data_IF_977512029823
#
_entry.id   IF_977512029823
#
_cell.length_a   1.000
_cell.length_b   1.000
_cell.length_c   1.000
_cell.angle_alpha   90.00
_cell.angle_beta   90.00
_cell.angle_gamma   90.00
#
_symmetry.space_group_name_H-M   'P 1'
#
loop_
_entity.id
_entity.type
_entity.pdbx_description
1 polymer ?
#
# COMPACT_ATOMS: atom_id res chain seq x y z
N UNK A 1 11.70 -17.43 -44.86
CA UNK A 1 11.34 -16.35 -43.74
C UNK A 1 12.94 -15.95 -43.38
N UNK A 2 13.03 -14.48 -43.41
CA UNK A 2 14.64 -14.28 -43.43
C UNK A 2 14.38 -13.45 -41.95
N UNK A 3 15.91 -13.53 -41.90
CA UNK A 3 16.25 -12.68 -40.55
C UNK A 3 16.23 -10.90 -40.25
N UNK A 4 15.37 -10.75 -41.63
CA UNK A 4 15.66 -8.72 -41.08
C UNK A 4 14.02 -8.62 -40.76
N UNK A 5 13.23 -9.39 -40.72
CA UNK A 5 11.90 -8.88 -39.54
C UNK A 5 12.45 -9.09 -37.92
N UNK A 6 13.55 -9.98 -38.06
CA UNK A 6 13.42 -9.61 -36.51
C UNK A 6 14.51 -8.09 -35.65
N UNK A 7 14.59 -7.35 -37.48
CA UNK A 7 15.85 -6.33 -36.91
C UNK A 7 14.57 -5.69 -36.69
N UNK A 8 13.39 -5.35 -37.30
CA UNK A 8 12.33 -4.13 -37.65
C UNK A 8 11.94 -3.80 -36.40
N UNK A 9 11.14 -5.18 -35.77
CA UNK A 9 11.01 -4.85 -34.38
C UNK A 9 11.99 -3.72 -33.74
N UNK A 10 12.68 -4.82 -33.33
CA UNK A 10 13.95 -3.74 -32.21
C UNK A 10 14.00 -2.60 -32.87
N UNK A 11 13.30 -1.75 -33.40
CA UNK A 11 14.03 -0.02 -34.36
C UNK A 11 12.66 0.54 -33.52
N UNK A 12 11.30 0.43 -33.34
CA UNK A 12 10.29 0.30 -32.64
C UNK A 12 10.59 0.71 -31.24
N UNK A 13 11.26 0.20 -30.76
CA UNK A 13 11.54 0.63 -29.27
C UNK A 13 13.01 1.69 -28.87
N UNK A 14 13.62 1.52 -29.95
CA UNK A 14 14.65 2.61 -30.32
C UNK A 14 13.98 4.18 -30.97
N UNK A 15 12.73 4.40 -30.83
CA UNK A 15 12.25 5.68 -31.90
C UNK A 15 12.35 6.52 -30.32
N UNK A 16 12.63 7.69 -30.54
CA UNK A 16 12.37 8.68 -29.27
C UNK A 16 11.06 8.94 -28.50
N UNK A 17 10.13 8.90 -29.81
CA UNK A 17 9.04 8.84 -29.20
C UNK A 17 8.50 7.85 -28.18
N UNK A 18 8.90 6.41 -28.48
CA UNK A 18 8.59 5.56 -27.78
C UNK A 18 9.37 5.52 -26.23
N UNK A 19 10.52 6.00 -26.25
CA UNK A 19 11.40 6.72 -25.32
C UNK A 19 10.59 7.45 -24.19
N UNK A 20 9.96 8.77 -24.88
CA UNK A 20 9.34 9.58 -24.18
C UNK A 20 7.99 8.82 -23.44
N UNK A 21 7.17 7.97 -24.00
CA UNK A 21 5.92 7.49 -23.79
C UNK A 21 6.73 6.58 -22.45
N UNK A 22 7.95 6.11 -22.27
CA UNK A 22 8.10 5.30 -21.49
C UNK A 22 8.51 5.67 -19.96
N UNK A 23 9.03 7.13 -20.25
CA UNK A 23 9.47 8.23 -19.28
C UNK A 23 8.03 8.94 -18.76
N UNK A 24 7.24 9.36 -20.05
CA UNK A 24 6.29 10.00 -19.19
C UNK A 24 4.53 9.83 -19.15
N UNK A 25 4.89 8.60 -19.86
CA UNK A 25 3.19 8.08 -20.21
C UNK A 25 2.87 7.06 -19.66
N UNK A 26 1.91 7.08 -18.14
CA UNK A 26 1.13 5.96 -17.47
C UNK A 26 0.72 5.08 -17.65
N UNK A 27 -0.06 4.58 -19.40
CA UNK A 27 0.14 3.67 -19.87
C UNK A 27 1.28 2.55 -19.98
N UNK A 28 2.05 3.11 -20.28
CA UNK A 28 3.61 2.58 -20.50
C UNK A 28 4.45 2.30 -19.23
N UNK A 29 3.76 2.06 -17.63
CA UNK A 29 4.44 1.71 -16.67
C UNK A 29 4.82 1.03 -16.38
N UNK A 30 4.29 -0.56 -16.20
CA UNK A 30 4.21 -1.68 -16.89
C UNK A 30 5.72 -2.08 -16.88
N UNK A 31 6.83 -1.87 -18.19
CA UNK A 31 8.04 -2.22 -18.71
C UNK A 31 8.63 -1.61 -17.17
N UNK A 32 8.71 -0.45 -16.80
CA UNK A 32 9.07 0.35 -15.77
C UNK A 32 9.06 -0.32 -14.57
N UNK A 33 8.07 -0.87 -14.13
CA UNK A 33 7.57 -1.37 -12.77
C UNK A 33 8.59 -2.64 -12.64
N UNK A 34 8.92 -3.49 -13.78
CA UNK A 34 9.72 -4.70 -14.10
C UNK A 34 11.06 -4.52 -13.73
N UNK A 35 11.13 -3.81 -14.41
CA UNK A 35 12.88 -2.85 -14.15
C UNK A 35 13.19 -2.44 -12.97
N UNK A 36 12.02 -1.92 -12.16
CA UNK A 36 12.53 -1.11 -11.05
C UNK A 36 12.53 -2.49 -9.52
N UNK A 37 12.03 -3.05 -10.25
CA UNK A 37 11.81 -4.69 -9.20
C UNK A 37 12.64 -4.98 -9.71
N UNK A 38 13.44 -5.43 -10.52
CA UNK A 38 14.61 -6.13 -10.25
C UNK A 38 15.83 -5.09 -10.14
N UNK A 39 15.93 -3.77 -10.43
CA UNK A 39 16.35 -3.19 -9.34
C UNK A 39 16.71 -2.89 -7.78
N UNK A 40 15.21 -2.91 -7.44
CA UNK A 40 15.09 -3.10 -6.05
C UNK A 40 15.78 -4.38 -5.57
N UNK A 41 15.71 -5.58 -6.25
CA UNK A 41 16.26 -6.78 -5.33
C UNK A 41 17.53 -6.29 -5.77
N UNK A 42 18.06 -6.17 -6.49
CA UNK A 42 19.73 -5.75 -6.69
C UNK A 42 20.52 -5.06 -5.39
N UNK A 43 19.92 -3.78 -5.81
CA UNK A 43 19.90 -2.92 -4.65
C UNK A 43 19.43 -3.40 -2.95
N UNK A 44 18.72 -3.97 -2.73
CA UNK A 44 18.48 -4.53 -1.36
C UNK A 44 19.41 -5.77 -1.19
N UNK A 45 19.66 -6.54 -1.94
CA UNK A 45 21.13 -7.36 -2.33
C UNK A 45 21.95 -7.07 -1.85
N UNK A 46 22.53 -5.87 -2.72
CA UNK A 46 23.80 -5.07 -2.28
C UNK A 46 23.97 -4.72 -0.93
N UNK A 47 22.45 -3.98 -0.50
CA UNK A 47 22.35 -3.33 0.84
C UNK A 47 22.85 -4.26 1.86
N UNK A 48 21.94 -5.92 1.99
CA UNK A 48 22.64 -7.04 2.89
C UNK A 48 23.95 -7.16 2.62
N UNK A 49 24.49 -6.93 1.81
CA UNK A 49 26.07 -7.81 2.09
C UNK A 49 27.15 -6.33 2.34
N UNK A 50 26.54 -5.17 2.07
CA UNK A 50 27.61 -4.56 2.37
C UNK A 50 27.36 -3.64 3.44
N UNK A 51 25.94 -2.90 4.05
CA UNK A 51 25.89 -2.19 5.22
C UNK A 51 25.21 -3.24 6.48
N UNK A 52 26.42 -3.25 6.94
CA UNK A 52 26.12 -3.74 8.86
C UNK A 52 24.50 -3.67 9.21
N UNK A 53 24.14 -4.86 9.43
CA UNK A 53 23.12 -5.06 10.25
C UNK A 53 23.08 -3.83 11.59
N UNK A 54 21.76 -3.36 12.09
CA UNK A 54 21.95 -2.64 13.41
C UNK A 54 20.40 -3.00 13.73
N UNK A 55 20.98 -4.14 15.10
CA UNK A 55 19.87 -4.22 16.05
C UNK A 55 18.67 -3.29 16.53
N UNK A 56 17.49 -3.21 16.78
CA UNK A 56 16.94 -2.49 17.70
C UNK A 56 15.94 -3.18 18.03
N UNK A 57 14.79 -3.79 17.83
CA UNK A 57 13.55 -4.67 18.10
C UNK A 57 13.51 -6.32 17.67
N UNK A 58 14.65 -6.65 17.09
CA UNK A 58 14.44 -8.12 16.65
C UNK A 58 14.65 -8.86 17.41
N UNK A 59 15.31 -8.62 18.21
CA UNK A 59 15.96 -9.30 19.33
C UNK A 59 14.90 -9.78 20.20
N UNK A 60 14.11 -8.23 20.65
CA UNK A 60 13.11 -7.94 21.79
C UNK A 60 11.63 -9.22 21.03
N UNK A 61 11.57 -8.70 20.03
CA UNK A 61 10.79 -9.54 18.98
C UNK A 61 10.74 -11.13 19.37
N UNK A 62 11.82 -11.54 19.71
CA UNK A 62 12.21 -13.14 19.54
C UNK A 62 12.00 -13.34 21.18
N UNK A 63 12.34 -12.39 22.07
CA UNK A 63 12.24 -12.76 23.30
C UNK A 63 10.69 -12.98 23.74
N UNK A 64 9.99 -11.71 23.17
CA UNK A 64 8.57 -11.76 23.24
C UNK A 64 7.63 -12.86 22.83
N UNK A 65 8.08 -14.05 21.98
CA UNK A 65 7.41 -14.66 21.16
C UNK A 65 8.07 -15.99 22.19
N UNK A 66 9.52 -16.03 22.35
CA UNK A 66 9.44 -17.43 23.17
C UNK A 66 8.67 -17.09 24.95
N UNK A 67 8.24 -15.93 25.19
CA UNK A 67 7.74 -16.01 26.51
C UNK A 67 6.47 -16.75 26.09
N UNK A 68 5.66 -16.24 24.69
CA UNK A 68 4.85 -17.24 24.61
C UNK A 68 4.82 -18.80 24.31
N UNK A 69 6.10 -19.06 23.35
CA UNK A 69 6.27 -20.50 22.87
C UNK A 69 6.43 -21.06 24.70
N UNK A 70 6.89 -20.72 25.23
CA UNK A 70 6.70 -21.15 26.93
C UNK A 70 5.91 -21.36 27.77
N UNK A 71 4.62 -20.77 27.31
CA UNK A 71 3.13 -21.44 27.40
C UNK A 71 2.44 -19.88 28.33
N UNK A 72 3.56 -19.17 28.20
CA UNK A 72 3.01 -17.77 28.97
C UNK A 72 1.64 -16.98 28.36
N UNK A 73 0.74 -16.82 28.80
CA UNK A 73 -0.79 -16.28 27.91
C UNK A 73 -1.04 -15.27 28.74
N UNK A 74 -0.32 -14.61 29.73
CA UNK A 74 -0.78 -13.09 30.16
C UNK A 74 0.27 -11.91 29.43
N UNK A 75 -0.62 -11.43 29.10
CA UNK A 75 0.65 -9.86 28.13
C UNK A 75 1.27 -9.40 28.77
N UNK A 76 1.23 -9.35 30.46
CA UNK A 76 1.77 -8.33 31.40
C UNK A 76 3.04 -8.96 31.44
N UNK A 77 3.49 -10.28 31.21
CA UNK A 77 4.76 -11.25 31.25
C UNK A 77 5.42 -11.14 29.98
N UNK A 78 5.02 -11.33 28.84
CA UNK A 78 5.40 -11.01 27.17
C UNK A 78 6.00 -9.65 27.75
N UNK A 79 7.54 -9.88 27.25
CA UNK A 79 8.20 -8.83 27.59
C UNK A 79 9.55 -9.08 27.00
N UNK A 80 9.93 -7.91 25.78
CA UNK A 80 11.87 -8.36 25.40
C UNK A 80 12.33 -7.05 26.48
N UNK A 81 13.97 -6.97 25.71
CA UNK A 81 15.10 -5.98 26.02
C UNK A 81 14.55 -4.41 25.40
N UNK A 82 13.18 -4.10 24.61
CA UNK A 82 12.77 -3.22 24.32
C UNK A 82 11.58 -2.55 24.87
N UNK A 83 11.00 -3.23 25.83
CA UNK A 83 9.67 -2.98 26.52
C UNK A 83 8.72 -4.48 26.74
N UNK A 84 7.61 -4.10 27.44
CA UNK A 84 6.58 -5.09 27.04
C UNK A 84 6.15 -5.63 25.48
N UNK A 85 5.62 -6.27 25.16
CA UNK A 85 4.37 -6.90 23.89
C UNK A 85 3.59 -6.47 23.92
N UNK A 86 3.41 -5.06 22.68
CA UNK A 86 2.28 -4.14 22.66
C UNK A 86 1.80 -4.11 21.41
N UNK A 87 2.09 -5.26 20.95
CA UNK A 87 1.23 -5.74 19.35
C UNK A 87 0.17 -6.94 19.97
N UNK A 88 -1.43 -6.30 18.76
CA UNK A 88 -2.09 -7.98 19.16
C UNK A 88 -1.48 -9.26 18.67
N UNK A 89 -1.93 -10.33 18.67
CA UNK A 89 -1.95 -11.53 18.55
C UNK A 89 -1.55 -12.17 17.06
N UNK A 90 -1.96 -11.63 15.97
CA UNK A 90 -1.44 -11.74 14.89
C UNK A 90 0.47 -11.32 14.26
N UNK A 91 0.83 -10.67 15.26
CA UNK A 91 2.69 -10.46 15.61
C UNK A 91 3.12 -11.76 16.17
N UNK A 92 2.53 -12.65 17.82
CA UNK A 92 3.04 -13.02 18.22
C UNK A 92 2.96 -14.75 16.99
N UNK A 93 1.94 -14.60 16.17
CA UNK A 93 1.86 -16.03 15.42
C UNK A 93 2.93 -15.99 14.33
N UNK A 94 3.04 -14.70 13.72
CA UNK A 94 3.89 -14.42 12.60
C UNK A 94 5.39 -14.64 13.23
N UNK A 95 5.54 -14.04 14.06
CA UNK A 95 7.12 -14.04 14.73
C UNK A 95 7.23 -15.51 15.21
N UNK A 96 6.70 -15.80 15.33
CA UNK A 96 6.44 -17.45 16.32
C UNK A 96 6.71 -18.27 15.01
N UNK A 97 6.66 -17.88 13.59
CA UNK A 97 7.19 -18.43 12.27
C UNK A 97 8.47 -18.48 11.64
N UNK A 98 8.75 -16.95 12.01
CA UNK A 98 10.22 -16.35 11.71
C UNK A 98 11.23 -16.81 13.25
N UNK A 99 10.64 -16.88 14.29
CA UNK A 99 11.59 -17.88 15.42
C UNK A 99 11.82 -18.88 14.96
N UNK A 100 10.92 -19.82 14.45
CA UNK A 100 11.12 -21.04 14.11
C UNK A 100 11.97 -21.25 13.14
N UNK A 101 12.06 -20.33 12.06
CA UNK A 101 12.67 -20.45 10.51
C UNK A 101 14.04 -19.75 10.47
N UNK A 102 14.66 -19.22 11.55
CA UNK A 102 15.73 -18.03 11.30
C UNK A 102 16.60 -18.65 12.59
N UNK A 103 16.05 -19.96 13.28
CA UNK A 103 17.11 -21.11 14.25
C UNK A 103 16.93 -19.53 15.82
N UNK A 104 15.85 -19.47 15.84
CA UNK A 104 15.10 -18.92 17.13
C UNK A 104 15.86 -17.43 16.96
N UNK A 105 15.56 -17.21 15.94
CA UNK A 105 16.15 -15.59 15.78
C UNK A 105 17.65 -15.24 15.65
N UNK A 106 18.32 -16.24 15.93
CA UNK A 106 20.08 -15.97 15.39
C UNK A 106 20.61 -15.67 14.13
N UNK A 107 19.73 -16.38 13.24
CA UNK A 107 20.35 -16.61 11.98
C UNK A 107 19.85 -15.59 11.18
N UNK A 108 20.73 -13.68 11.84
CA UNK A 108 20.15 -12.46 10.92
C UNK A 108 19.91 -12.58 9.02
N UNK A 109 20.98 -13.22 8.18
CA UNK A 109 21.18 -13.26 7.20
C UNK A 109 19.86 -13.52 6.55
N UNK A 110 19.12 -14.75 7.08
CA UNK A 110 17.72 -15.47 6.73
C UNK A 110 16.55 -14.38 7.14
N UNK A 111 16.77 -14.02 8.14
CA UNK A 111 15.39 -12.80 8.34
C UNK A 111 15.35 -11.73 7.26
N UNK A 112 17.01 -10.79 6.98
CA UNK A 112 17.06 -10.07 6.06
C UNK A 112 16.77 -10.32 4.86
N UNK A 113 17.03 -11.66 4.43
CA UNK A 113 16.05 -12.27 2.77
C UNK A 113 14.73 -12.51 3.15
N UNK A 114 14.24 -12.46 4.14
CA UNK A 114 12.75 -12.85 4.36
C UNK A 114 12.27 -11.43 4.29
N UNK A 115 12.67 -10.29 5.21
CA UNK A 115 12.45 -9.01 4.73
C UNK A 115 12.76 -8.14 2.94
N UNK A 116 13.90 -8.67 2.92
CA UNK A 116 13.73 -8.37 1.69
C UNK A 116 12.42 -8.84 0.49
N UNK A 117 12.26 -10.21 0.62
CA UNK A 117 11.46 -10.83 0.00
C UNK A 117 9.75 -10.32 0.35
N UNK A 118 9.68 -10.21 1.62
CA UNK A 118 8.33 -8.75 1.91
C UNK A 118 8.14 -7.57 1.26
N UNK A 119 9.95 -6.84 1.37
CA UNK A 119 9.92 -5.85 0.61
C UNK A 119 9.41 -6.10 -1.11
N UNK A 120 10.01 -6.89 -1.70
CA UNK A 120 9.37 -6.83 -2.53
C UNK A 120 8.05 -7.41 -3.20
N UNK A 121 7.46 -7.81 -2.91
CA UNK A 121 5.87 -8.10 -2.57
C UNK A 121 5.43 -6.93 -2.11
N UNK A 122 5.10 -6.30 -1.38
CA UNK A 122 4.55 -4.86 -1.01
C UNK A 122 5.29 -3.87 -2.49
N UNK A 123 6.35 -4.04 -2.50
CA UNK A 123 6.73 -2.74 -3.73
C UNK A 123 5.77 -3.46 -4.99
N UNK A 124 5.28 -4.61 -5.38
CA UNK A 124 4.89 -5.22 -6.68
C UNK A 124 3.40 -5.11 -6.25
N UNK A 125 2.82 -4.50 -5.12
CA UNK A 125 1.56 -4.85 -4.70
C UNK A 125 1.08 -2.70 -5.17
N UNK A 126 2.20 -2.10 -4.95
CA UNK A 126 1.86 -0.84 -5.14
C UNK A 126 2.06 -0.31 -5.89
N UNK A 127 3.39 -1.00 -6.93
CA UNK A 127 3.09 -0.61 -8.51
C UNK A 127 2.02 -1.32 -9.33
N UNK A 128 1.17 -2.25 -8.41
CA UNK A 128 -0.03 -2.75 -9.19
C UNK A 128 -1.65 -1.60 -8.92
N UNK A 129 -1.31 -1.05 -7.77
CA UNK A 129 -2.10 0.12 -7.57
C UNK A 129 -1.74 1.27 -8.42
N UNK A 130 -0.40 1.85 -8.38
CA UNK A 130 0.10 2.87 -9.42
C UNK A 130 -0.30 2.34 -11.17
N UNK A 131 -0.34 1.26 -11.30
CA UNK A 131 -0.86 1.11 -12.44
C UNK A 131 -2.25 0.75 -13.03
N UNK A 132 -2.72 0.36 -12.04
CA UNK A 132 -4.31 0.44 -11.94
C UNK A 132 -5.30 1.78 -12.32
N UNK A 133 -4.18 2.41 -11.07
CA UNK A 133 -4.88 4.15 -11.10
C UNK A 133 -4.14 4.97 -12.03
N UNK A 134 -3.32 4.64 -12.96
CA UNK A 134 -2.48 5.22 -13.83
C UNK A 134 -2.67 7.13 -13.50
N UNK A 135 -2.05 6.96 -12.11
CA UNK A 135 -1.80 8.44 -11.63
C UNK A 135 -0.27 8.71 -11.81
N UNK A 136 0.68 8.00 -11.47
CA UNK A 136 1.95 8.32 -11.42
C UNK A 136 2.73 7.83 -12.65
N UNK A 137 3.39 9.24 -13.44
CA UNK A 137 4.22 8.79 -14.48
C UNK A 137 5.48 8.04 -14.04
N UNK A 138 5.32 7.76 -14.87
CA UNK A 138 7.26 6.56 -14.59
C UNK A 138 8.28 6.98 -14.37
N UNK A 139 8.16 8.83 -14.68
CA UNK A 139 9.73 9.12 -14.35
C UNK A 139 9.58 9.67 -12.76
N UNK A 140 8.55 10.06 -12.30
CA UNK A 140 7.97 10.06 -10.76
C UNK A 140 8.31 8.60 -9.86
N UNK A 141 7.99 7.72 -10.48
CA UNK A 141 8.43 6.35 -9.68
C UNK A 141 9.59 6.34 -9.56
N UNK A 142 10.43 6.00 -10.93
CA UNK A 142 11.83 5.87 -10.49
C UNK A 142 12.83 6.68 -9.15
N UNK A 143 12.14 8.17 -9.47
CA UNK A 143 12.62 8.94 -8.99
C UNK A 143 12.59 8.52 -7.29
N UNK A 144 10.90 8.65 -6.67
CA UNK A 144 10.97 8.15 -5.79
C UNK A 144 11.35 6.29 -5.27
N UNK A 145 11.58 5.46 -6.10
CA UNK A 145 11.92 4.12 -5.90
C UNK A 145 14.05 4.92 -5.42
N UNK A 146 14.83 5.76 -6.34
CA UNK A 146 16.07 6.08 -5.55
C UNK A 146 16.12 6.77 -4.55
N UNK A 147 15.05 7.39 -3.84
CA UNK A 147 15.04 7.99 -2.70
C UNK A 147 14.60 7.58 -1.72
N UNK A 148 14.68 6.07 -1.35
CA UNK A 148 13.84 5.56 -0.89
C UNK A 148 14.73 5.09 0.20
N UNK A 149 15.85 5.37 0.48
CA UNK A 149 16.76 5.06 1.96
C UNK A 149 16.60 4.39 2.47
N UNK A 150 15.36 5.45 3.34
CA UNK A 150 15.03 5.00 4.50
C UNK A 150 14.14 4.00 4.71
N UNK A 151 13.61 3.40 3.66
CA UNK A 151 12.23 2.22 3.66
C UNK A 151 13.50 1.31 3.68
N UNK A 152 14.20 0.82 2.76
CA UNK A 152 15.29 0.21 2.55
C UNK A 152 15.99 -0.07 3.97
N UNK A 153 16.48 0.97 5.14
CA UNK A 153 16.86 0.25 6.61
C UNK A 153 15.62 -0.12 7.13
N UNK A 154 14.20 0.30 7.40
CA UNK A 154 13.49 -0.44 7.73
C UNK A 154 13.05 -1.24 7.55
N UNK A 155 13.04 -2.08 6.06
CA UNK A 155 12.84 -3.49 6.15
C UNK A 155 14.16 -4.54 6.17
N UNK A 156 15.54 -4.21 5.55
CA UNK A 156 16.28 -5.10 5.65
C UNK A 156 17.67 -4.74 6.12
N UNK A 157 17.88 -3.69 7.67
CA UNK A 157 18.97 -3.22 7.86
C UNK A 157 18.21 -3.64 9.75
N UNK A 158 16.78 -3.16 9.93
CA UNK A 158 16.43 -3.20 11.24
C UNK A 158 15.53 -4.20 11.34
N UNK A 159 14.55 -5.15 10.29
CA UNK A 159 13.84 -5.69 10.71
C UNK A 159 12.47 -5.66 11.31
N UNK A 160 11.86 -4.15 11.39
CA UNK A 160 10.68 -3.56 12.19
C UNK A 160 9.95 -4.75 11.57
N UNK A 161 8.67 -4.27 12.44
CA UNK A 161 7.44 -5.15 12.19
C UNK A 161 6.33 -4.33 11.24
N UNK A 162 6.72 -3.12 11.62
CA UNK A 162 6.11 -2.26 10.71
C UNK A 162 5.50 -2.64 9.38
N UNK A 163 6.75 -2.99 8.85
CA UNK A 163 6.45 -3.72 7.39
C UNK A 163 5.60 -4.33 6.98
N UNK A 164 5.68 -5.73 8.24
CA UNK A 164 4.48 -6.52 8.14
C UNK A 164 3.08 -6.24 7.99
N UNK A 165 2.42 -5.39 8.96
CA UNK A 165 1.60 -5.26 9.10
C UNK A 165 0.96 -3.90 7.68
N UNK A 166 1.66 -3.05 7.00
CA UNK A 166 1.33 -2.42 6.03
C UNK A 166 1.50 -3.32 5.06
N UNK A 167 2.36 -4.18 4.25
CA UNK A 167 1.81 -4.95 3.50
C UNK A 167 0.63 -5.81 3.57
N UNK A 168 0.24 -6.50 4.60
CA UNK A 168 -0.83 -7.37 4.48
C UNK A 168 -2.45 -6.10 4.71
N UNK A 169 -1.84 -5.03 4.83
CA UNK A 169 -3.18 -3.71 4.42
C UNK A 169 -3.11 -3.67 2.79
N UNK A 170 -1.59 -3.82 2.19
CA UNK A 170 -1.85 -3.27 0.68
C UNK A 170 -2.11 -4.63 0.08
N UNK A 171 -2.24 -5.85 0.46
CA UNK A 171 -3.15 -6.68 -0.29
C UNK A 171 -4.94 -6.89 0.29
N UNK A 172 -4.75 -6.17 1.22
CA UNK A 172 -6.31 -6.08 1.22
C UNK A 172 -7.16 -4.91 0.58
N UNK A 173 -6.15 -4.12 -0.05
CA UNK A 173 -6.34 -3.02 -0.84
C UNK A 173 -6.50 -3.11 -2.04
N UNK A 174 -5.69 -4.25 -2.50
CA UNK A 174 -5.37 -4.53 -3.82
C UNK A 174 -7.42 -5.47 -3.74
N UNK A 175 -7.16 -6.33 -3.21
CA UNK A 175 -8.26 -7.23 -2.97
C UNK A 175 -9.87 -6.38 -3.53
N UNK A 176 -9.65 -5.32 -2.65
CA UNK A 176 -11.08 -4.53 -2.64
C UNK A 176 -11.10 -3.47 -3.76
N UNK A 177 -10.02 -3.15 -4.28
CA UNK A 177 -9.63 -2.51 -5.90
C UNK A 177 -10.39 -4.14 -7.03
N UNK A 178 -10.34 -5.26 -6.37
CA UNK A 178 -10.97 -6.16 -7.65
C UNK A 178 -12.15 -6.66 -6.89
N UNK A 179 -12.97 -5.73 -5.80
CA UNK A 179 -14.14 -6.33 -5.90
C UNK A 179 -14.16 -7.43 -4.76
N UNK A 180 -13.04 -7.96 -4.06
CA UNK A 180 -12.83 -9.24 -3.10
C UNK A 180 -13.17 -8.71 -1.99
N UNK A 181 -14.30 -8.57 -1.33
CA UNK A 181 -14.46 -7.71 -0.11
C UNK A 181 -14.62 -8.56 0.95
N UNK A 182 -14.98 -9.74 1.02
CA UNK A 182 -14.35 -10.72 1.90
C UNK A 182 -12.97 -11.27 2.79
N UNK A 183 -12.39 -11.43 1.25
CA UNK A 183 -10.67 -11.79 1.10
C UNK A 183 -10.01 -10.30 1.96
N UNK A 184 -10.64 -9.46 1.16
CA UNK A 184 -9.93 -8.08 1.90
C UNK A 184 -10.35 -7.72 3.14
N UNK A 185 -11.00 -8.11 3.70
CA UNK A 185 -11.82 -7.82 4.74
C UNK A 185 -11.31 -8.87 5.94
N UNK A 186 -10.49 -9.84 5.61
CA UNK A 186 -10.08 -11.04 6.05
C UNK A 186 -8.69 -10.33 6.16
N UNK A 187 -7.67 -9.78 5.02
CA UNK A 187 -6.35 -9.57 5.17
C UNK A 187 -6.33 -8.32 6.18
N UNK A 188 -7.50 -7.86 5.99
CA UNK A 188 -7.26 -6.17 6.82
C UNK A 188 -7.12 -6.59 7.91
N UNK A 189 -8.27 -7.72 8.47
CA UNK A 189 -8.08 -7.60 9.99
C UNK A 189 -6.87 -8.36 10.61
N UNK A 190 -6.07 -9.43 9.53
CA UNK A 190 -4.83 -9.76 9.93
C UNK A 190 -4.06 -8.45 10.31
N UNK A 191 -4.03 -7.93 9.30
CA UNK A 191 -3.10 -6.32 9.60
C UNK A 191 -3.02 -5.96 10.47
N UNK A 192 -4.44 -5.42 11.07
CA UNK A 192 -4.80 -5.38 11.92
C UNK A 192 -3.93 -5.52 13.31
N UNK A 193 -4.78 -7.21 13.67
CA UNK A 193 -3.70 -8.35 14.45
C UNK A 193 -2.46 -8.02 14.33
N UNK A 194 -1.53 -7.77 13.82
CA UNK A 194 -0.23 -7.06 13.59
C UNK A 194 0.35 -5.76 14.36
N UNK A 195 -0.77 -4.96 13.58
CA UNK A 195 -0.16 -3.28 14.39
C UNK A 195 -1.19 -3.00 13.93
N UNK A 196 -1.70 -2.18 15.11
CA UNK A 196 -3.02 -1.47 14.93
C UNK A 196 -3.08 -0.07 14.24
N UNK A 197 -1.37 0.32 14.18
CA UNK A 197 -1.64 1.61 12.62
C UNK A 197 -2.54 1.63 11.70
N UNK A 198 -2.93 0.34 11.44
CA UNK A 198 -3.81 -0.26 10.71
C UNK A 198 -5.24 0.28 10.88
N UNK A 199 -6.02 0.24 11.90
CA UNK A 199 -6.76 1.25 12.24
C UNK A 199 -6.69 2.90 11.67
N UNK A 200 -6.01 2.98 11.30
CA UNK A 200 -5.62 4.73 10.61
C UNK A 200 -6.76 4.78 9.08
N UNK A 201 -7.22 3.46 8.71
CA UNK A 201 -7.40 3.21 7.27
C UNK A 201 -9.09 3.10 7.97
N UNK A 202 -9.75 2.39 8.98
CA UNK A 202 -10.96 2.00 9.30
C UNK A 202 -12.00 2.78 9.03
N UNK A 203 -11.79 4.27 9.27
CA UNK A 203 -13.22 5.39 8.83
C UNK A 203 -13.44 5.28 7.58
N UNK A 204 -12.31 5.23 6.58
CA UNK A 204 -12.61 5.16 5.18
C UNK A 204 -13.33 3.90 5.18
N UNK A 205 -12.89 2.70 5.11
CA UNK A 205 -13.10 1.20 5.23
C UNK A 205 -14.65 1.23 5.74
N UNK A 206 -15.00 1.41 6.68
CA UNK A 206 -16.57 1.83 7.18
C UNK A 206 -17.50 1.96 6.01
N UNK A 207 -16.97 3.50 5.70
CA UNK A 207 -17.48 4.47 5.01
C UNK A 207 -17.81 3.82 3.10
N UNK A 208 -16.75 2.73 3.09
CA UNK A 208 -16.52 1.95 1.59
C UNK A 208 -17.52 1.02 1.53
N UNK A 209 -17.47 -0.33 2.81
CA UNK A 209 -19.10 -0.56 3.01
C UNK A 209 -20.01 -0.11 2.87
N UNK A 210 -20.31 1.00 3.58
CA UNK A 210 -21.57 1.23 3.80
C UNK A 210 -22.40 1.82 2.57
N UNK A 211 -21.08 2.00 1.67
CA UNK A 211 -21.81 2.80 0.01
C UNK A 211 -21.39 1.52 -0.84
N UNK A 212 -20.60 0.97 -0.56
CA UNK A 212 -20.46 -0.16 -1.62
C UNK A 212 -20.86 -1.49 -1.81
N UNK A 213 -21.25 -2.20 -0.78
CA UNK A 213 -22.13 -3.17 -0.43
C UNK A 213 -23.54 -2.78 0.19
N UNK A 214 -24.11 -4.16 0.25
CA UNK A 214 -25.82 -4.15 1.07
C UNK A 214 -25.01 -4.18 2.43
N UNK A 215 -26.41 -4.16 2.91
CA UNK A 215 -26.67 -3.66 5.09
C UNK A 215 -26.04 -5.38 5.33
N UNK A 216 -26.25 -6.15 4.57
CA UNK A 216 -26.22 -7.98 5.48
C UNK A 216 -24.76 -7.89 4.98
N UNK A 217 -23.89 -7.57 3.56
CA UNK A 217 -22.67 -7.87 3.12
C UNK A 217 -21.38 -6.76 4.02
N UNK A 218 -22.30 -5.57 4.60
CA UNK A 218 -21.66 -4.70 5.22
C UNK A 218 -21.21 -5.58 7.01
N UNK A 219 -22.29 -6.02 7.34
CA UNK A 219 -22.14 -6.51 8.69
C UNK A 219 -21.36 -8.14 8.68
N UNK A 220 -21.62 -8.71 7.54
CA UNK A 220 -20.93 -9.88 7.37
C UNK A 220 -19.13 -9.78 7.29
N UNK A 221 -18.40 -8.45 6.33
CA UNK A 221 -17.39 -8.08 6.55
C UNK A 221 -16.84 -7.10 7.67
N UNK A 222 -17.97 -6.95 8.66
CA UNK A 222 -17.97 -6.04 9.56
C UNK A 222 -17.77 -7.55 10.82
N UNK A 223 -18.36 -8.17 11.11
CA UNK A 223 -18.68 -9.21 11.68
C UNK A 223 -17.09 -10.66 11.25
N UNK A 224 -16.67 -10.83 10.39
CA UNK A 224 -15.64 -11.46 9.92
C UNK A 224 -14.23 -10.63 10.69
N UNK A 225 -14.11 -9.19 10.43
CA UNK A 225 -13.34 -8.18 10.83
C UNK A 225 -12.86 -8.99 11.92
N UNK A 226 -14.20 -8.82 13.38
CA UNK A 226 -14.65 -8.64 14.47
C UNK A 226 -14.21 -10.43 15.44
N UNK A 227 -14.50 -10.97 14.06
CA UNK A 227 -14.23 -12.68 14.65
C UNK A 227 -12.90 -13.09 14.51
N UNK A 228 -12.07 -12.69 13.16
CA UNK A 228 -10.81 -12.97 13.30
C UNK A 228 -9.73 -12.28 14.37
N UNK A 229 -10.35 -11.00 15.15
CA UNK A 229 -9.79 -10.08 16.22
C UNK A 229 -9.66 -11.57 17.44
N UNK A 230 -10.95 -12.00 17.50
CA UNK A 230 -11.29 -13.04 18.54
C UNK A 230 -10.33 -13.99 18.28
N UNK A 231 -10.77 -14.87 17.64
CA UNK A 231 -9.67 -15.88 17.30
C UNK A 231 -8.39 -16.26 17.47
N UNK A 232 -7.43 -14.83 17.08
CA UNK A 232 -6.27 -14.96 16.73
C UNK A 232 -6.05 -14.26 18.58
N UNK A 233 -7.12 -13.44 19.35
CA UNK A 233 -6.46 -13.15 20.44
C UNK A 233 -6.60 -13.86 21.24
N UNK A 234 -7.93 -14.99 21.22
CA UNK A 234 -8.25 -16.24 22.19
C UNK A 234 -7.62 -16.98 23.13
N UNK A 235 -6.67 -17.05 23.01
CA UNK A 235 -5.37 -18.12 24.02
C UNK A 235 -5.11 -16.49 25.29
N UNK A 236 -4.77 -15.44 24.84
CA UNK A 236 -4.52 -14.45 25.39
C UNK A 236 -5.76 -13.45 26.02
N UNK A 237 -7.07 -14.10 25.19
CA UNK A 237 -8.04 -13.39 25.97
C UNK A 237 -8.26 -14.81 26.98
N UNK A 238 -8.65 -15.48 26.94
CA UNK A 238 -8.43 -16.57 28.14
C UNK A 238 -7.72 -16.32 29.16
N UNK A 239 -5.85 -16.16 28.72
CA UNK A 239 -5.00 -16.32 30.03
C UNK A 239 -5.54 -14.93 31.00
N UNK A 240 -5.55 -13.71 30.28
CA UNK A 240 -5.43 -12.26 30.93
C UNK A 240 -6.46 -10.99 30.00
N UNK A 241 -8.01 -11.40 29.73
CA UNK A 241 -8.36 -10.39 29.16
C UNK A 241 -8.51 -8.81 29.43
N UNK A 242 -8.23 -8.76 30.36
CA UNK A 242 -8.02 -7.08 30.46
C UNK A 242 -5.94 -6.62 30.27
N UNK A 243 -5.48 -8.10 30.49
CA UNK A 243 -3.72 -7.51 30.05
C UNK A 243 -3.50 -7.85 28.63
N UNK A 244 -4.31 -8.51 27.60
CA UNK A 244 -4.36 -8.79 26.40
C UNK A 244 -5.00 -7.45 25.89
N UNK A 245 -6.15 -7.06 26.33
CA UNK A 245 -6.48 -5.60 25.42
C UNK A 245 -5.78 -4.43 25.82
N UNK A 246 -5.88 -4.07 27.40
CA UNK A 246 -4.69 -2.76 27.63
C UNK A 246 -3.22 -2.87 26.89
N UNK A 247 -2.87 -4.19 26.53
CA UNK A 247 -1.14 -4.46 25.61
C UNK A 247 -1.27 -4.62 24.36
N UNK A 248 -2.50 -5.03 23.42
CA UNK A 248 -2.64 -4.84 22.28
C UNK A 248 -2.88 -3.98 21.28
N UNK A 249 -4.12 -3.32 22.15
CA UNK A 249 -4.70 -2.36 22.28
C UNK A 249 -4.94 -0.83 22.41
N UNK A 250 -3.27 -0.51 22.91
CA UNK A 250 -2.88 0.31 24.19
C UNK A 250 -2.81 1.98 23.21
N UNK A 251 -4.15 2.86 23.47
CA UNK A 251 -4.28 4.03 22.64
C UNK A 251 -3.95 4.81 23.97
N UNK A 252 -3.35 4.46 25.17
CA UNK A 252 -2.81 5.40 26.00
C UNK A 252 -1.09 5.61 25.99
N UNK A 253 -0.78 4.80 25.23
CA UNK A 253 0.95 4.57 25.47
C UNK A 253 1.26 5.80 24.77
N UNK A 254 2.52 6.32 26.20
CA UNK A 254 3.18 7.68 25.54
C UNK A 254 4.25 7.03 24.88
N UNK A 255 5.03 7.64 24.40
CA UNK A 255 6.36 7.13 23.53
C UNK A 255 6.99 8.21 24.01
N UNK A 256 8.40 8.10 24.12
CA UNK A 256 9.81 8.92 25.03
C UNK A 256 9.86 9.92 23.78
N UNK A 257 9.46 11.28 24.32
CA UNK A 257 10.10 12.63 23.13
C UNK A 257 10.69 12.53 22.59
N UNK A 258 12.10 11.60 23.16
CA UNK A 258 13.77 11.80 22.25
C UNK A 258 13.40 10.86 21.16
N UNK A 259 12.74 10.02 21.12
CA UNK A 259 12.34 9.24 20.00
C UNK A 259 11.67 9.82 18.94
N UNK A 260 10.54 11.07 19.26
CA UNK A 260 9.32 11.30 18.01
C UNK A 260 10.46 12.52 17.10
N UNK A 261 9.71 11.60 15.97
CA UNK A 261 10.30 12.80 14.88
C UNK A 261 9.02 14.14 14.71
N UNK A 262 7.96 13.98 14.98
CA UNK A 262 6.99 15.30 14.81
C UNK A 262 6.83 15.31 16.51
N UNK A 263 6.06 17.06 16.43
CA UNK A 263 5.73 17.70 17.81
C UNK A 263 7.60 17.62 19.06
N UNK A 264 8.70 17.50 17.92
CA UNK A 264 10.14 17.55 18.73
C UNK A 264 10.14 19.00 19.86
N UNK A 265 9.42 20.10 18.66
CA UNK A 265 10.01 21.63 19.10
C UNK A 265 8.94 21.66 20.91
N UNK A 266 7.68 20.84 20.95
CA UNK A 266 7.10 20.86 22.10
C UNK A 266 8.45 20.21 23.47
N UNK A 267 8.05 21.21 24.44
CA UNK A 267 8.51 20.59 25.83
C UNK A 267 7.67 19.42 26.08
N UNK A 268 8.74 18.72 26.85
CA UNK A 268 8.58 17.20 27.46
C UNK A 268 6.92 16.94 27.92
N UNK A 269 6.58 18.17 29.28
CA UNK A 269 5.56 17.88 29.49
C UNK A 269 4.42 18.57 28.95
N UNK A 270 4.40 19.13 28.10
CA UNK A 270 3.70 19.61 26.72
C UNK A 270 3.24 18.20 26.04
N UNK A 271 4.61 17.56 25.74
CA UNK A 271 4.34 16.37 24.53
C UNK A 271 3.20 14.96 25.45
N UNK A 272 3.75 14.73 26.56
CA UNK A 272 3.73 13.32 27.43
C UNK A 272 2.16 13.91 28.08
N UNK A 273 1.72 15.58 28.20
CA UNK A 273 0.42 16.13 28.50
C UNK A 273 -0.87 14.90 27.53
N UNK A 274 -1.99 14.67 28.87
CA UNK A 274 -3.05 14.71 28.39
C UNK A 274 -4.17 15.44 27.86
N UNK A 275 -3.98 16.88 27.88
CA UNK A 275 -4.57 17.72 26.89
C UNK A 275 -4.25 17.87 25.49
N UNK A 276 -3.46 17.75 25.27
CA UNK A 276 -2.57 17.40 24.23
C UNK A 276 -3.11 16.29 23.56
N UNK A 277 -2.97 14.91 24.03
CA UNK A 277 -3.66 13.91 23.31
C UNK A 277 -5.19 13.84 23.11
N UNK A 278 -5.74 14.70 23.62
CA UNK A 278 -7.51 14.47 24.04
C UNK A 278 -7.66 15.66 22.54
N UNK A 279 -6.20 16.38 22.44
CA UNK A 279 -6.84 17.96 21.90
C UNK A 279 -6.41 17.18 20.27
N UNK A 280 -5.67 16.17 20.16
CA UNK A 280 -4.95 15.53 18.61
C UNK A 280 -5.92 14.91 18.05
N UNK A 281 -6.82 14.08 19.45
CA UNK A 281 -7.62 12.89 18.60
C UNK A 281 -9.10 13.97 18.36
N UNK A 282 -9.21 15.06 18.90
CA UNK A 282 -10.25 15.96 18.37
C UNK A 282 -9.87 16.53 17.18
N UNK A 283 -8.83 16.94 16.84
CA UNK A 283 -8.29 17.29 15.34
C UNK A 283 -8.59 16.37 14.45
N UNK A 284 -8.09 14.96 14.93
CA UNK A 284 -8.37 13.75 13.96
C UNK A 284 -9.68 13.88 13.77
N UNK A 285 -10.31 13.54 14.44
CA UNK A 285 -11.98 13.09 14.49
C UNK A 285 -12.63 14.69 13.28
N UNK A 286 -12.36 15.70 14.05
CA UNK A 286 -12.76 17.03 13.20
C UNK A 286 -11.79 16.78 11.47
N UNK A 287 -11.16 16.70 11.18
CA UNK A 287 -10.63 16.38 10.03
C UNK A 287 -11.55 15.07 9.34
N UNK A 288 -11.30 14.16 9.95
CA UNK A 288 -12.20 13.32 9.61
C UNK A 288 -13.95 13.45 8.61
N UNK A 289 -14.32 14.54 10.16
CA UNK A 289 -15.67 14.89 9.34
C UNK A 289 -15.84 15.75 8.36
N UNK A 290 -14.56 16.71 8.59
CA UNK A 290 -14.13 17.70 7.08
C UNK A 290 -14.18 16.84 5.71
N UNK A 291 -13.86 15.77 5.46
CA UNK A 291 -13.29 14.88 4.41
C UNK A 291 -14.25 14.07 3.83
N UNK A 292 -15.32 13.79 5.17
CA UNK A 292 -16.21 12.99 5.41
C UNK A 292 -17.34 13.19 3.94
N UNK A 293 -17.73 14.25 3.47
CA UNK A 293 -18.89 14.82 2.85
C UNK A 293 -17.86 14.05 0.90
N UNK A 294 -16.67 14.75 0.82
CA UNK A 294 -15.82 14.03 0.03
C UNK A 294 -15.66 13.05 0.06
N UNK A 295 -15.09 12.15 0.61
CA UNK A 295 -15.06 10.61 0.71
C UNK A 295 -15.95 9.60 0.25
N UNK A 296 -17.33 10.11 0.82
CA UNK A 296 -18.74 9.44 0.50
C UNK A 296 -19.40 9.78 -0.80
N UNK A 297 -18.65 10.84 -1.54
CA UNK A 297 -18.76 11.14 -2.96
C UNK A 297 -17.87 10.38 -4.04
N UNK A 298 -16.90 10.29 -3.46
CA UNK A 298 -15.75 9.44 -4.66
C UNK A 298 -16.52 8.35 -4.49
N UNK A 299 -16.25 7.67 -3.13
CA UNK A 299 -16.53 6.41 -3.12
C UNK A 299 -18.35 5.69 -3.51
N UNK A 300 -19.19 6.90 -3.38
CA UNK A 300 -20.54 6.93 -4.37
C UNK A 300 -20.28 6.81 -5.93
N UNK A 301 -19.36 7.95 -6.46
CA UNK A 301 -18.93 7.38 -7.40
C UNK A 301 -18.15 6.52 -8.47
N UNK A 302 -17.47 5.83 -7.48
CA UNK A 302 -17.07 4.17 -7.91
C UNK A 302 -18.18 3.59 -7.69
N UNK A 303 -18.86 3.19 -7.13
CA UNK A 303 -19.87 2.19 -6.53
C UNK A 303 -20.67 2.43 -7.96
N UNK A 304 -21.31 3.42 -8.48
CA UNK A 304 -22.23 3.62 -9.37
C UNK A 304 -20.82 3.41 -11.10
N UNK A 305 -20.28 3.60 -10.96
CA UNK A 305 -18.89 3.49 -12.32
C UNK A 305 -18.54 2.07 -12.13
N UNK A 306 -18.22 2.03 -10.86
CA UNK A 306 -17.90 -0.03 -10.68
C UNK A 306 -19.16 -0.76 -11.70
N UNK A 307 -20.41 -0.78 -11.24
CA UNK A 307 -21.80 -1.32 -11.39
C UNK A 307 -21.71 -1.30 -13.00
N UNK A 308 -21.71 -0.16 -13.35
CA UNK A 308 -22.02 0.15 -15.11
C UNK A 308 -20.55 -0.22 -15.83
N UNK A 309 -19.38 -0.60 -15.19
CA UNK A 309 -18.24 -1.00 -15.84
C UNK A 309 -18.51 -2.92 -15.88
N UNK A 310 -18.95 -3.19 -14.76
CA UNK A 310 -19.64 -4.79 -14.85
C UNK A 310 -20.22 -4.97 -15.84
N UNK A 311 -21.49 -4.58 -15.78
CA UNK A 311 -22.29 -4.55 -17.28
C UNK A 311 -21.85 -4.66 -18.41
N UNK A 312 -21.05 -3.52 -18.58
CA UNK A 312 -20.27 -3.16 -19.62
C UNK A 312 -18.92 -4.53 -20.41
N UNK A 313 -18.11 -4.70 -19.81
CA UNK A 313 -17.60 -5.75 -19.56
C UNK A 313 -18.44 -7.04 -19.90
N UNK A 314 -19.23 -7.60 -19.31
CA UNK A 314 -20.14 -8.71 -19.48
C UNK A 314 -20.77 -8.39 -20.80
N UNK A 315 -21.46 -7.15 -21.61
CA UNK A 315 -21.98 -7.23 -22.78
C UNK A 315 -20.70 -7.21 -23.90
N UNK A 316 -19.30 -6.66 -23.66
CA UNK A 316 -18.38 -6.95 -24.99
C UNK A 316 -18.02 -8.77 -24.56
N UNK A 317 -17.89 -9.36 -23.56
CA UNK A 317 -17.67 -10.76 -23.15
C UNK A 317 -18.86 -11.75 -24.37
N UNK A 318 -19.72 -11.57 -23.87
CA UNK A 318 -21.07 -11.88 -24.67
C UNK A 318 -21.04 -11.36 -26.29
N UNK A 319 -20.54 -11.02 -26.86
CA UNK A 319 -20.61 -9.81 -28.01
C UNK A 319 -19.38 -11.03 -28.55
N UNK A 320 -18.18 -10.52 -28.11
CA UNK A 320 -16.83 -11.73 -28.60
C UNK A 320 -17.43 -13.12 -28.31
N UNK A 321 -17.98 -13.96 -27.69
CA UNK A 321 -18.37 -15.39 -27.87
C UNK A 321 -19.26 -15.15 -29.09
N UNK A 322 -20.31 -14.64 -28.80
CA UNK A 322 -21.02 -14.71 -30.23
C UNK A 322 -20.77 -14.27 -32.00
N UNK A 323 -19.55 -13.57 -31.48
CA UNK A 323 -19.00 -13.09 -32.94
C UNK A 323 -17.73 -14.46 -33.15
N UNK A 324 -17.47 -15.04 -32.38
CA UNK A 324 -16.07 -16.34 -32.23
C UNK A 324 -17.25 -17.56 -32.42
N UNK A 325 -18.37 -17.85 -31.83
CA UNK A 325 -19.21 -18.84 -32.36
C UNK A 325 -19.85 -18.64 -34.02
N UNK A 326 -19.73 -17.34 -34.23
CA UNK A 326 -20.21 -17.05 -36.02
C UNK A 326 -19.05 -17.32 -36.98
N UNK A 327 -18.32 -17.17 -36.18
CA UNK A 327 -16.78 -17.12 -37.13
C UNK A 327 -16.35 -18.53 -36.69
N UNK A 328 -16.45 -19.48 -35.91
CA UNK A 328 -16.03 -20.96 -35.79
C UNK A 328 -17.55 -21.87 -37.14
N UNK A 329 -18.32 -20.68 -36.70
CA UNK A 329 -19.19 -22.18 -37.66
C UNK A 329 -19.28 -21.78 -39.01
N UNK A 330 -18.43 -20.49 -39.59
CA UNK A 330 -18.52 -19.77 -41.10
C UNK A 330 -17.00 -20.59 -41.44
N UNK A 331 -16.42 -20.68 -40.26
CA UNK A 331 -14.70 -21.30 -40.73
C UNK A 331 -14.80 -22.92 -41.30
N UNK A 332 -16.37 -23.65 -40.50
CA UNK A 332 -16.62 -25.06 -40.62
C UNK A 332 -16.94 -25.24 -41.64
N UNK A 333 -17.87 -24.25 -43.03
CA UNK A 333 -18.46 -24.20 -43.86
C UNK A 333 -17.34 -23.75 -44.75
N UNK A 334 -15.95 -23.39 -44.83
CA UNK A 334 -15.02 -23.25 -45.53
C UNK A 334 -14.03 -23.85 -46.03
N UNK A 335 -13.30 -24.27 -47.23
CA UNK A 335 -12.54 -24.72 -47.94
C UNK A 335 -10.66 -24.28 -47.58
N UNK A 336 -10.08 -25.51 -47.29
CA UNK A 336 -8.89 -25.32 -47.02
C UNK A 336 -8.62 -24.73 -47.49
N UNK A 337 -8.30 -24.19 -48.91
CA UNK A 337 -7.92 -23.00 -49.50
C UNK A 337 -8.09 -21.61 -49.03
N UNK A 338 -9.38 -21.40 -49.08
CA UNK A 338 -9.73 -20.18 -48.79
C UNK A 338 -9.86 -19.85 -46.88
N UNK A 339 -9.77 -20.45 -46.30
CA UNK A 339 -9.13 -20.35 -44.59
C UNK A 339 -7.51 -19.95 -44.75
N UNK A 340 -6.59 -20.22 -45.49
CA UNK A 340 -5.35 -20.00 -45.74
C UNK A 340 -5.33 -18.67 -46.53
N UNK A 341 -6.41 -17.76 -47.58
CA UNK A 341 -6.15 -16.82 -47.53
C UNK A 341 -6.40 -16.19 -46.75
N UNK A 342 -7.71 -16.18 -45.97
CA UNK A 342 -8.00 -15.14 -44.64
C UNK A 342 -7.25 -15.05 -43.69
N UNK A 343 -6.61 -16.05 -43.36
CA UNK A 343 -5.21 -15.92 -42.15
C UNK A 343 -4.27 -15.31 -43.13
N UNK A 344 -4.23 -14.93 -44.15
CA UNK A 344 -2.93 -14.10 -45.03
C UNK A 344 -3.35 -12.78 -44.85
N UNK A 345 -4.55 -12.40 -44.87
CA UNK A 345 -5.27 -11.67 -44.93
C UNK A 345 -5.47 -10.67 -44.16
N UNK A 346 -5.90 -11.60 -42.77
CA UNK A 346 -5.99 -10.78 -41.80
C UNK A 346 -4.45 -10.54 -41.05
N UNK A 347 -3.61 -11.40 -40.96
CA UNK A 347 -2.02 -10.95 -41.24
C UNK A 347 -1.47 -9.72 -41.50
N UNK A 348 -2.12 -9.44 -43.08
CA UNK A 348 -1.68 -8.00 -43.28
C UNK A 348 -2.52 -6.71 -43.17
N UNK A 349 -3.72 -6.91 -42.29
CA UNK A 349 -4.42 -6.02 -41.97
C UNK A 349 -4.03 -5.70 -40.33
N UNK A 350 -3.32 -6.61 -39.63
CA UNK A 350 -3.04 -6.65 -38.34
C UNK A 350 -1.81 -5.27 -38.42
N UNK A 351 -1.19 -5.12 -39.45
CA UNK A 351 -0.37 -3.77 -39.40
C UNK A 351 -1.52 -2.85 -39.92
N UNK A 352 -2.64 -2.36 -39.60
CA UNK A 352 -3.21 -1.18 -39.75
C UNK A 352 -3.72 -0.72 -37.73
N UNK A 353 -3.20 -1.49 -37.16
CA UNK A 353 -3.86 -1.70 -35.64
C UNK A 353 -3.81 -0.07 -34.67
N UNK A 354 -4.12 0.79 -35.50
CA UNK A 354 -4.25 2.80 -34.91
C UNK A 354 -5.59 2.41 -33.99
N UNK A 355 -6.76 1.78 -35.15
CA UNK A 355 -8.52 1.92 -34.20
C UNK A 355 -8.23 1.27 -32.87
N UNK A 356 -7.66 0.16 -33.26
CA UNK A 356 -7.69 -0.66 -31.93
C UNK A 356 -6.90 -0.10 -30.69
N UNK A 357 -5.76 0.36 -30.76
CA UNK A 357 -5.04 0.95 -29.61
C UNK A 357 -5.84 2.09 -28.93
N UNK A 358 -6.72 2.98 -29.81
CA UNK A 358 -6.86 4.09 -29.37
C UNK A 358 -8.73 3.89 -28.61
N UNK A 359 -9.06 3.31 -28.79
CA UNK A 359 -10.10 2.21 -28.11
C UNK A 359 -10.15 1.54 -27.16
N UNK A 360 -8.85 0.71 -26.79
CA UNK A 360 -8.13 0.19 -25.55
C UNK A 360 -7.59 1.16 -24.50
N UNK A 361 -6.85 2.50 -25.18
CA UNK A 361 -6.53 3.61 -24.28
C UNK A 361 -7.60 3.91 -23.85
N UNK A 362 -8.23 3.94 -24.46
CA UNK A 362 -9.91 5.43 -23.64
C UNK A 362 -10.51 4.74 -22.70
N UNK A 363 -10.90 3.23 -22.68
CA UNK A 363 -11.04 2.29 -21.81
C UNK A 363 -10.65 2.13 -20.41
N UNK A 364 -9.40 2.12 -20.76
CA UNK A 364 -8.30 1.57 -19.86
C UNK A 364 -8.09 3.21 -19.23
N UNK A 365 -8.12 4.13 -19.79
CA UNK A 365 -8.37 5.82 -18.76
C UNK A 365 -9.58 6.03 -18.09
N UNK A 366 -10.68 5.28 -18.31
CA UNK A 366 -12.21 5.61 -17.47
C UNK A 366 -11.74 4.30 -16.39
N UNK A 367 -11.35 2.94 -16.69
CA UNK A 367 -11.20 2.08 -15.32
C UNK A 367 -9.90 3.01 -14.42
N UNK A 368 -9.01 3.38 -14.63
CA UNK A 368 -7.99 3.82 -13.88
C UNK A 368 -8.13 5.16 -13.09
N UNK A 369 -9.28 6.09 -13.74
CA UNK A 369 -10.16 6.80 -13.07
C UNK A 369 -11.49 6.11 -12.01
N UNK A 370 -12.14 5.40 -12.28
CA UNK A 370 -12.78 4.26 -10.99
C UNK A 370 -12.07 4.03 -9.90
N UNK A 371 -10.40 2.99 -10.49
CA UNK A 371 -9.63 2.95 -9.45
C UNK A 371 -9.16 4.08 -8.83
N UNK A 372 -9.16 5.24 -9.04
CA UNK A 372 -8.26 6.53 -8.30
C UNK A 372 -9.33 7.46 -7.32
N UNK A 373 -10.40 6.63 -7.85
CA UNK A 373 -11.83 7.43 -6.84
C UNK A 373 -12.21 6.44 -5.68
N UNK A 374 -11.42 4.98 -5.49
CA UNK A 374 -11.16 4.06 -4.51
C UNK A 374 -10.02 4.16 -3.68
N UNK A 375 -9.12 4.58 -4.30
CA UNK A 375 -8.07 4.24 -3.59
C UNK A 375 -7.38 5.80 -2.57
N UNK A 376 -7.80 7.12 -3.17
CA UNK A 376 -7.07 8.23 -2.88
C UNK A 376 -8.19 7.81 -1.54
N UNK A 377 -9.45 7.90 -1.12
CA UNK A 377 -10.01 8.30 0.05
C UNK A 377 -9.19 7.49 0.89
N UNK A 378 -8.69 6.21 0.84
CA UNK A 378 -7.85 5.61 1.93
C UNK A 378 -6.49 5.74 2.23
N UNK A 379 -5.79 6.57 1.32
CA UNK A 379 -4.49 6.97 1.69
C UNK A 379 -4.70 8.39 2.55
N UNK A 380 -5.85 9.08 2.14
CA UNK A 380 -6.03 10.74 2.94
C UNK A 380 -6.44 10.03 4.56
N UNK A 381 -6.98 9.01 4.69
CA UNK A 381 -7.67 8.86 5.77
C UNK A 381 -5.96 8.30 6.52
N UNK A 382 -5.31 7.37 6.23
CA UNK A 382 -4.44 7.36 6.86
C UNK A 382 -3.26 8.80 6.83
N UNK A 383 -3.21 9.40 6.39
CA UNK A 383 -2.58 10.10 6.01
C UNK A 383 -2.95 11.43 7.42
N UNK A 384 -4.33 12.04 7.51
CA UNK A 384 -5.11 12.26 8.62
C UNK A 384 -4.47 11.72 10.23
N UNK A 385 -4.58 10.31 9.92
CA UNK A 385 -4.23 9.48 11.30
C UNK A 385 -2.93 9.76 11.60
N UNK A 386 -1.98 10.05 10.75
CA UNK A 386 -0.40 10.04 10.77
C UNK A 386 0.10 11.77 11.02
N UNK A 387 -0.51 12.58 10.40
CA UNK A 387 -0.68 14.27 10.81
C UNK A 387 -1.03 14.24 12.41
N UNK A 388 -2.08 13.31 12.76
CA UNK A 388 -2.50 13.78 14.54
C UNK A 388 -2.22 12.69 15.27
N UNK A 389 -1.04 12.09 14.96
CA UNK A 389 -0.12 10.70 15.69
C UNK A 389 0.49 11.86 16.60
N UNK A 390 0.17 11.57 18.13
CA UNK A 390 0.90 12.25 19.53
C UNK A 390 2.48 11.94 18.76
N UNK A 391 3.15 10.70 18.75
CA UNK A 391 4.21 10.26 18.42
C UNK A 391 4.72 9.87 17.09
N UNK A 392 5.48 9.89 16.35
CA UNK A 392 5.55 9.34 15.26
C UNK A 392 7.32 9.34 15.47
N UNK A 393 7.65 7.42 15.82
CA UNK A 393 9.37 7.35 15.69
C UNK A 393 9.53 6.44 14.28
N UNK A 394 10.56 6.44 14.13
CA UNK A 394 11.51 6.42 12.90
C UNK A 394 10.98 5.28 11.61
N UNK A 395 10.59 4.16 12.58
CA UNK A 395 9.99 3.17 11.77
C UNK A 395 8.19 3.85 11.33
N UNK A 396 7.98 3.93 11.79
CA UNK A 396 6.59 4.51 11.26
C UNK A 396 6.39 5.63 9.79
N UNK A 397 7.70 5.48 9.46
CA UNK A 397 7.87 6.24 7.76
C UNK A 397 7.23 4.98 6.97
N UNK A 398 7.42 4.04 7.61
CA UNK A 398 6.47 3.03 6.41
C UNK A 398 5.31 2.79 6.38
N UNK A 399 4.74 3.50 7.39
CA UNK A 399 2.97 3.65 7.32
C UNK A 399 2.67 4.28 6.35
N UNK A 400 3.34 5.18 5.77
CA UNK A 400 2.54 5.68 4.65
C UNK A 400 3.49 6.18 3.15
N UNK A 401 4.59 6.17 3.81
CA UNK A 401 6.01 6.40 2.72
C UNK A 401 5.32 5.87 1.14
N UNK A 402 4.87 5.12 1.24
CA UNK A 402 4.23 4.17 -0.42
C UNK A 402 3.05 5.21 -1.13
N UNK A 403 2.30 5.74 -0.16
CA UNK A 403 0.92 6.15 -0.26
C UNK A 403 1.65 7.88 -0.67
N UNK A 404 2.36 8.33 -0.20
CA UNK A 404 3.45 9.87 -0.47
C UNK A 404 3.02 10.34 -1.97
N UNK A 405 3.96 9.61 -2.81
CA UNK A 405 3.68 10.06 -4.47
C UNK A 405 2.64 9.55 -4.69
N UNK A 406 1.39 8.98 -4.52
CA UNK A 406 0.29 8.73 -4.81
C UNK A 406 -0.39 10.66 -4.19
N UNK A 407 -0.44 10.86 -2.74
CA UNK A 407 -1.44 11.69 -2.42
C UNK A 407 -0.66 12.90 -3.26
N UNK A 408 0.61 13.29 -3.25
CA UNK A 408 1.31 14.31 -3.84
C UNK A 408 0.62 14.69 -5.33
N UNK A 409 1.02 13.01 -5.97
CA UNK A 409 0.31 13.51 -7.53
C UNK A 409 -1.15 13.66 -7.60
N UNK A 410 -1.89 13.39 -6.61
CA UNK A 410 -3.26 13.52 -6.61
C UNK A 410 -3.23 14.87 -6.73
N UNK A 411 -2.18 16.40 -5.75
CA UNK A 411 -2.43 17.36 -6.00
C UNK A 411 -2.71 18.32 -6.79
N UNK A 412 -3.25 19.65 -7.36
CA UNK A 412 -3.10 20.74 -8.64
C UNK A 412 -1.51 21.52 -8.21
N UNK A 413 -0.76 20.66 -7.77
CA UNK A 413 0.79 21.34 -7.15
C UNK A 413 1.36 21.10 -8.79
N UNK A 414 2.13 22.37 -9.12
CA UNK A 414 3.50 21.99 -10.19
C UNK A 414 4.23 20.66 -9.48
N UNK A 415 4.89 20.09 -10.46
CA UNK A 415 5.71 19.01 -10.43
C UNK A 415 6.76 19.09 -9.51
N UNK A 416 7.52 20.48 -9.96
CA UNK A 416 8.65 20.75 -8.58
C UNK A 416 8.04 21.18 -7.24
N UNK A 417 7.15 21.31 -6.96
CA UNK A 417 6.57 21.59 -5.90
C UNK A 417 6.02 19.89 -5.24
N UNK A 418 5.89 18.95 -5.92
CA UNK A 418 5.14 17.95 -5.46
C UNK A 418 6.99 17.03 -4.96
N UNK A 419 7.75 16.90 -5.94
CA UNK A 419 9.40 16.61 -5.48
C UNK A 419 9.86 17.29 -4.40
N UNK A 420 9.47 18.58 -4.25
CA UNK A 420 10.29 19.36 -3.25
C UNK A 420 9.31 19.28 -1.33
N UNK A 421 8.10 18.83 -1.78
CA UNK A 421 7.43 17.84 -0.30
C UNK A 421 7.73 16.95 -0.25
N UNK A 422 8.14 15.82 -1.38
CA UNK A 422 8.56 14.57 -1.11
C UNK A 422 10.05 14.85 -0.38
N UNK A 423 10.87 15.54 -0.82
CA UNK A 423 12.18 15.40 -0.47
C UNK A 423 12.47 16.02 0.69
N UNK A 424 11.45 17.20 1.39
CA UNK A 424 11.26 17.41 2.53
C UNK A 424 10.53 16.53 3.58
N UNK A 425 10.03 16.02 3.14
CA UNK A 425 9.53 14.72 4.44
C UNK A 425 10.48 13.98 4.70
N UNK A 426 10.98 13.13 3.21
CA UNK A 426 12.31 12.11 3.26
C UNK A 426 13.87 13.18 3.96
N UNK A 427 13.71 14.33 3.92
CA UNK A 427 14.80 15.10 4.85
C UNK A 427 14.04 15.14 5.97
N UNK A 428 13.08 15.14 6.38
CA UNK A 428 12.51 15.17 8.02
C UNK A 428 12.41 14.16 8.62
N UNK A 429 12.57 13.11 8.14
CA UNK A 429 12.37 11.45 8.28
C UNK A 429 14.00 11.18 9.03
N UNK A 430 14.89 11.85 7.91
CA UNK A 430 16.53 11.43 7.73
C UNK A 430 17.59 12.02 9.12
N UNK A 431 16.93 12.86 9.14
CA UNK A 431 17.47 13.74 10.25
C UNK A 431 17.17 13.23 11.78
N UNK A 432 18.59 12.62 12.19
CA UNK A 432 18.06 11.97 13.72
C UNK A 432 19.61 12.44 14.68
N UNK A 433 19.54 12.93 16.00
CA UNK A 433 17.94 12.73 16.75
C UNK A 433 16.89 13.91 15.49
N UNK A 434 15.89 14.06 15.56
CA UNK A 434 14.96 15.15 15.12
C UNK A 434 15.00 16.33 16.00
N UNK A 435 15.27 17.15 15.40
CA UNK A 435 15.28 18.35 15.45
C UNK A 435 13.41 19.62 15.81
N UNK A 436 13.99 20.72 16.21
CA UNK A 436 12.74 21.70 16.29
C UNK A 436 12.41 21.84 14.87
N UNK A 437 13.03 22.01 14.06
CA UNK A 437 13.05 22.57 12.60
C UNK A 437 12.82 21.78 11.92
N UNK A 438 12.93 20.09 11.93
CA UNK A 438 12.97 19.03 10.99
C UNK A 438 11.36 18.87 11.41
N UNK A 439 10.82 18.45 12.81
CA UNK A 439 9.44 18.49 13.15
C UNK A 439 8.56 19.48 12.97
N UNK A 440 9.06 20.70 13.00
CA UNK A 440 7.76 21.57 12.42
C UNK A 440 7.73 21.83 10.70
N UNK A 441 8.91 21.33 10.15
CA UNK A 441 8.68 21.15 8.63
C UNK A 441 8.09 19.90 8.29
N UNK A 442 8.14 18.68 8.80
CA UNK A 442 7.67 17.70 8.85
C UNK A 442 5.47 18.22 8.86
N UNK A 443 5.51 18.83 10.03
CA UNK A 443 3.97 19.32 10.13
C UNK A 443 3.80 20.31 9.11
N UNK A 444 4.45 21.25 8.43
CA UNK A 444 4.32 22.15 7.54
C UNK A 444 4.10 21.07 6.36
N UNK A 445 4.76 20.04 5.88
CA UNK A 445 4.49 18.93 4.79
C UNK A 445 3.42 18.63 5.12
N UNK A 446 2.74 18.08 5.69
CA UNK A 446 1.59 17.05 6.05
C UNK A 446 0.68 18.23 5.99
N UNK A 447 0.29 19.47 7.02
CA UNK A 447 -0.56 20.45 6.33
C UNK A 447 -0.91 20.66 4.24
N UNK A 448 0.77 21.02 4.24
CA UNK A 448 0.68 21.50 2.52
C UNK A 448 -0.32 20.35 1.90
N UNK A 449 0.01 18.82 2.55
CA UNK A 449 -0.25 17.78 1.21
C UNK A 449 -1.66 17.46 1.80
N UNK A 450 -2.27 17.75 3.17
CA UNK A 450 -3.57 17.33 3.54
C UNK A 450 -4.65 18.49 2.92
N UNK A 451 -3.76 19.91 2.46
CA UNK A 451 -5.01 21.50 1.85
C UNK A 451 -4.83 20.87 0.69
N UNK A 452 -3.69 20.09 -0.25
CA UNK A 452 -3.64 20.31 -1.77
C UNK A 452 -4.55 18.93 -2.07
N UNK A 453 -4.59 17.68 -1.22
CA UNK A 453 -5.88 16.89 -1.77
C UNK A 453 -6.99 17.20 -1.06
N UNK A 454 -7.60 18.15 -0.27
CA UNK A 454 -8.73 18.69 -0.31
C UNK A 454 -9.09 19.65 -0.80
N UNK A 455 -8.78 20.21 -1.97
CA UNK A 455 -8.65 21.39 -2.76
C UNK A 455 -9.40 19.99 -3.89
N UNK A 456 -8.53 19.43 -4.35
CA UNK A 456 -8.91 18.59 -5.43
C UNK A 456 -10.12 17.69 -5.12
N UNK A 457 -10.38 17.00 -4.21
CA UNK A 457 -11.30 16.18 -3.97
C UNK A 457 -12.40 16.87 -3.63
N UNK A 458 -12.18 18.38 -3.37
CA UNK A 458 -13.86 19.08 -3.31
C UNK A 458 -13.82 19.79 -4.77
N UNK A 459 -13.25 19.49 -5.56
CA UNK A 459 -13.62 19.50 -7.11
C UNK A 459 -14.34 18.71 -7.51
#
# INVERSE_FOLDING_TARGET
MSPLKKYQNCRKYLEKDYIMKLIFDPHYLWPVCIVLLVFEFLLNFMIINRVKYTEIDWIAYMQEVEGFLNGTLDYKELKGDTGPLVYPAGFVYIYTLFYYVTSKGTNILLAQYIFLFLYLIQTFLIQRIFRKTMKIPPYALVIATLTSYRIHSIFVLRLFNDPIAVLLFYISLNLFMDDQWMLGSICYSIAVSVKMNILLYAPCLLLAYLVNLTYVETFINLFICGFIQLLLGLPFLYGNFVSYIKGSFDLGRVFEHKWTVNFRFLPREVFENRILHIGLLLLHILLLLLFLPHFRRYLTSYAKLNVVTKEYRLHLLKEKQETEEKEKKEMKKMSKGQKAFLKSFENQLKDSGRVKEENDSKFEDKLSKIAQLFVLPFFVSNLIGVACARSLHYQFYSWYFHSLLYLVFSTEYTVQYKFLILALIEYCWNVYPSTNFSSGLLHCCHVVLLFGVYRTMKK
#
